data_IF_605056680922
#
_entry.id   IF_605056680922
#
_cell.length_a   1.000
_cell.length_b   1.000
_cell.length_c   1.000
_cell.angle_alpha   90.00
_cell.angle_beta   90.00
_cell.angle_gamma   90.00
#
_symmetry.space_group_name_H-M   'P 1'
#
loop_
_entity.id
_entity.type
_entity.pdbx_description
1 polymer ?
#
# COMPACT_ATOMS: atom_id res chain seq x y z
N UNK A 1 -7.31 9.54 -7.37
CA UNK A 1 -6.00 9.03 -8.35
C UNK A 1 -6.65 7.52 -8.20
N UNK A 2 -5.59 6.83 -8.92
CA UNK A 2 -5.94 4.93 -8.71
C UNK A 2 -4.43 4.93 -7.91
N UNK A 3 -3.96 3.98 -6.91
CA UNK A 3 -3.21 3.40 -6.19
C UNK A 3 -3.09 1.77 -6.54
N UNK A 4 -1.22 1.57 -5.74
CA UNK A 4 -1.11 0.22 -6.23
C UNK A 4 -2.10 -0.93 -6.93
N UNK A 5 -2.12 -2.11 -6.70
CA UNK A 5 -2.49 -2.89 -8.30
C UNK A 5 -3.38 -2.37 -8.47
N UNK A 6 -4.11 -1.18 -8.46
CA UNK A 6 -5.15 -1.17 -9.32
C UNK A 6 -4.12 0.20 -10.17
N UNK A 7 -3.19 0.43 -9.97
CA UNK A 7 -2.37 1.95 -10.94
C UNK A 7 -1.88 0.97 -11.41
N UNK A 8 -1.11 0.14 -10.64
CA UNK A 8 0.28 -1.39 -11.25
C UNK A 8 -0.57 -1.74 -12.68
N UNK A 9 -1.95 -2.06 -12.63
CA UNK A 9 -2.37 -2.48 -14.07
C UNK A 9 -2.38 -2.15 -15.39
N UNK A 10 -2.30 -0.80 -14.68
CA UNK A 10 -2.35 0.25 -16.19
C UNK A 10 -1.06 0.75 -16.08
N UNK A 11 -0.12 0.27 -16.11
CA UNK A 11 0.77 0.78 -16.07
C UNK A 11 1.38 1.80 -15.05
N UNK A 12 0.94 2.48 -14.21
CA UNK A 12 1.69 3.49 -13.37
C UNK A 12 2.31 2.56 -12.51
N UNK A 13 3.50 3.22 -12.40
CA UNK A 13 4.65 2.36 -11.18
C UNK A 13 4.43 3.58 -10.22
N UNK A 14 3.43 2.98 -9.53
CA UNK A 14 3.91 3.94 -8.27
C UNK A 14 3.62 2.94 -7.21
N UNK A 15 4.95 2.93 -6.08
CA UNK A 15 5.00 1.96 -5.23
C UNK A 15 6.11 2.60 -3.93
N UNK A 16 5.24 2.58 -2.40
CA UNK A 16 6.14 3.25 -1.78
C UNK A 16 7.32 3.03 -1.10
N UNK A 17 7.66 1.61 -1.72
CA UNK A 17 9.13 0.98 -1.00
C UNK A 17 10.02 1.36 -1.84
N UNK A 18 9.42 1.67 -3.07
CA UNK A 18 10.63 2.21 -3.92
C UNK A 18 10.72 3.83 -4.34
N UNK A 19 9.28 4.56 -3.88
CA UNK A 19 9.44 6.06 -3.97
C UNK A 19 9.60 6.52 -2.37
N UNK A 20 9.46 6.02 -1.57
CA UNK A 20 9.81 6.47 -0.23
C UNK A 20 10.05 5.38 0.71
N UNK A 21 11.00 5.01 0.39
CA UNK A 21 11.73 3.45 0.84
C UNK A 21 11.88 3.50 2.62
N UNK A 22 11.18 2.74 3.49
CA UNK A 22 10.64 2.62 4.51
C UNK A 22 11.69 1.18 5.00
N UNK A 23 11.64 0.95 6.43
CA UNK A 23 12.58 -0.48 6.92
C UNK A 23 13.55 -0.62 5.94
N UNK A 24 13.98 -1.32 5.50
CA UNK A 24 14.96 -2.24 4.81
C UNK A 24 14.59 -2.44 3.32
N UNK A 25 14.02 -2.38 2.59
CA UNK A 25 13.44 -2.14 1.39
C UNK A 25 14.46 -1.57 0.24
N UNK A 26 15.51 -0.75 0.56
CA UNK A 26 16.69 -0.01 -0.29
C UNK A 26 17.48 -0.80 -0.17
N UNK A 27 17.77 -1.33 0.95
CA UNK A 27 18.72 -2.11 1.40
C UNK A 27 19.11 -3.61 0.69
N UNK A 28 17.65 -4.32 0.77
CA UNK A 28 17.33 -5.70 -0.08
C UNK A 28 17.15 -5.29 -1.51
N UNK A 29 17.68 -4.21 -2.05
CA UNK A 29 17.35 -3.78 -3.73
C UNK A 29 16.27 -4.17 -4.54
N UNK A 30 15.21 -3.92 -4.03
CA UNK A 30 13.87 -3.93 -3.99
C UNK A 30 13.75 -2.46 -5.65
N UNK A 31 13.94 -2.79 -6.61
CA UNK A 31 13.96 -1.65 -7.72
C UNK A 31 12.71 -1.77 -8.74
N UNK A 32 12.41 -2.88 -8.32
CA UNK A 32 11.11 -3.58 -10.19
C UNK A 32 10.34 -3.41 -9.48
N UNK A 33 9.30 -2.39 -10.11
CA UNK A 33 7.58 -2.44 -10.05
C UNK A 33 7.21 -3.18 -11.30
N UNK A 34 6.52 -3.98 -10.64
CA UNK A 34 5.57 -4.85 -11.56
C UNK A 34 4.73 -4.18 -11.63
N UNK A 35 4.07 -4.48 -13.27
CA UNK A 35 2.53 -4.15 -13.55
C UNK A 35 2.24 -4.09 -15.08
N UNK A 36 0.76 -4.35 -15.27
CA UNK A 36 0.65 -4.93 -16.71
C UNK A 36 0.10 -3.51 -16.99
N UNK A 37 -0.79 -3.58 -18.56
CA UNK A 37 -1.14 -2.40 -19.68
C UNK A 37 -2.61 -2.62 -19.89
N UNK A 38 -3.61 -3.77 -19.35
CA UNK A 38 -4.89 -3.56 -20.28
C UNK A 38 -6.30 -3.42 -19.21
N UNK A 39 -5.56 -2.81 -17.94
CA UNK A 39 -6.75 -2.62 -16.41
C UNK A 39 -7.56 -3.18 -16.13
N UNK A 40 -7.81 -4.80 -16.80
CA UNK A 40 -8.94 -5.54 -16.89
C UNK A 40 -8.89 -6.13 -15.04
N UNK A 41 -9.56 -7.08 -15.02
CA UNK A 41 -9.59 -8.19 -14.20
C UNK A 41 -8.20 -9.40 -13.90
N UNK A 42 -7.83 -9.47 -15.47
CA UNK A 42 -6.62 -10.25 -15.55
C UNK A 42 -5.50 -9.45 -15.32
N UNK A 43 -4.99 -8.16 -15.80
CA UNK A 43 -4.12 -7.56 -15.51
C UNK A 43 -3.88 -7.55 -13.75
N UNK A 44 -5.06 -6.76 -13.50
CA UNK A 44 -4.74 -6.93 -11.57
C UNK A 44 -4.59 -8.28 -10.90
N UNK A 45 -5.00 -9.46 -11.57
CA UNK A 45 -4.35 -10.62 -10.95
C UNK A 45 -3.37 -11.04 -11.37
N UNK A 46 -2.79 -10.54 -12.54
CA UNK A 46 -1.01 -10.90 -13.01
C UNK A 46 -0.44 -9.67 -12.20
N UNK A 47 -0.64 -8.73 -12.23
CA UNK A 47 0.09 -7.94 -11.21
C UNK A 47 0.08 -8.40 -9.97
N UNK A 48 -0.39 -8.94 -8.96
CA UNK A 48 -0.53 -9.99 -7.40
C UNK A 48 0.19 -11.02 -7.49
N UNK A 49 -0.20 -11.92 -8.94
CA UNK A 49 1.15 -12.67 -9.08
C UNK A 49 2.87 -12.43 -9.12
N UNK A 50 2.65 -11.91 -9.69
CA UNK A 50 4.23 -10.81 -10.11
C UNK A 50 4.91 -10.36 -8.50
N UNK A 51 3.97 -9.67 -7.93
CA UNK A 51 4.48 -9.15 -6.57
C UNK A 51 4.51 -10.67 -5.36
N UNK A 52 3.65 -11.44 -5.84
CA UNK A 52 3.99 -13.15 -5.19
C UNK A 52 4.87 -13.19 -4.99
N UNK A 53 5.68 -13.54 -6.74
CA UNK A 53 7.22 -14.20 -6.75
C UNK A 53 7.96 -12.85 -6.18
N UNK A 54 7.63 -11.32 -6.50
CA UNK A 54 8.86 -10.54 -6.06
C UNK A 54 8.96 -10.69 -4.42
N UNK A 55 8.07 -10.82 -3.53
CA UNK A 55 7.60 -10.69 -2.21
C UNK A 55 8.68 -12.34 -1.71
N UNK A 56 8.46 -13.29 -2.42
CA UNK A 56 9.00 -14.56 -2.29
C UNK A 56 10.35 -13.97 -2.39
N UNK A 57 11.36 -13.66 -3.88
CA UNK A 57 12.40 -13.05 -3.57
C UNK A 57 13.18 -12.39 -2.66
N UNK A 58 12.27 -10.94 -2.29
CA UNK A 58 12.62 -10.53 -0.96
C UNK A 58 12.98 -11.13 0.37
N UNK A 59 12.40 -12.37 0.53
CA UNK A 59 11.93 -12.65 1.80
C UNK A 59 13.53 -13.60 1.49
N UNK A 60 13.81 -14.16 0.43
CA UNK A 60 15.08 -15.37 0.54
C UNK A 60 15.90 -13.74 0.74
N UNK A 61 16.20 -13.21 -0.04
CA UNK A 61 17.07 -11.83 -0.03
C UNK A 61 17.37 -11.84 1.19
N UNK A 62 16.19 -11.27 1.67
CA UNK A 62 16.57 -10.81 3.30
C UNK A 62 16.98 -11.90 4.34
N UNK A 63 17.04 -13.41 4.17
CA UNK A 63 17.07 -14.23 4.69
C UNK A 63 19.09 -14.63 4.77
N UNK A 64 19.61 -14.06 3.68
CA UNK A 64 20.90 -14.15 3.23
C UNK A 64 21.43 -12.99 4.27
N UNK A 65 20.48 -11.69 4.28
CA UNK A 65 21.51 -10.94 5.00
C UNK A 65 20.88 -10.63 6.54
N UNK A 66 20.04 -11.32 6.86
CA UNK A 66 19.69 -10.75 8.03
C UNK A 66 20.39 -11.01 9.28
N UNK A 67 20.94 -9.71 9.83
CA UNK A 67 21.37 -9.55 11.11
C UNK A 67 21.21 -9.82 12.32
N UNK A 68 21.71 -10.05 13.28
CA UNK A 68 22.33 -10.45 14.35
C UNK A 68 21.70 -9.32 15.14
N UNK A 69 21.08 -9.29 16.46
CA UNK A 69 20.79 -8.05 16.83
C UNK A 69 19.51 -7.67 17.68
N UNK A 70 19.18 -6.66 18.26
CA UNK A 70 18.13 -6.59 19.06
C UNK A 70 17.00 -6.29 18.81
N UNK A 71 15.57 -7.39 18.85
CA UNK A 71 14.53 -7.45 17.85
C UNK A 71 13.36 -5.60 18.06
N UNK A 72 13.83 -4.81 19.33
CA UNK A 72 13.34 -3.79 19.91
C UNK A 72 13.98 -2.67 20.14
N UNK A 73 13.37 -1.88 19.51
CA UNK A 73 14.03 -0.50 20.16
C UNK A 73 14.41 -0.44 20.97
N UNK A 74 14.62 0.72 21.97
CA UNK A 74 14.05 1.74 22.99
C UNK A 74 13.34 2.79 22.71
N UNK A 75 12.18 2.48 23.21
CA UNK A 75 11.44 4.07 22.92
C UNK A 75 11.34 4.70 24.13
N UNK A 76 11.56 5.55 24.38
CA UNK A 76 10.56 7.15 24.82
C UNK A 76 8.91 7.20 24.32
N UNK A 77 8.12 6.63 25.13
CA UNK A 77 6.38 7.24 25.10
C UNK A 77 6.31 8.88 24.84
N UNK A 78 7.50 9.25 25.11
CA UNK A 78 7.69 10.85 24.81
C UNK A 78 7.48 12.02 23.31
N UNK A 79 6.55 11.85 23.10
CA UNK A 79 6.23 12.75 21.83
C UNK A 79 6.93 13.87 21.52
N UNK A 80 7.19 14.50 20.69
CA UNK A 80 7.29 16.39 20.33
C UNK A 80 5.91 16.78 20.36
N UNK A 81 6.05 17.85 21.20
CA UNK A 81 5.01 18.54 21.25
C UNK A 81 4.48 19.64 20.57
N UNK A 82 3.20 19.74 19.84
CA UNK A 82 2.35 20.42 18.48
C UNK A 82 3.37 19.91 17.39
N UNK A 83 3.09 18.57 17.16
CA UNK A 83 4.34 18.23 15.81
C UNK A 83 3.02 17.67 14.84
N UNK A 84 3.40 17.06 13.54
CA UNK A 84 2.57 16.70 12.93
C UNK A 84 3.75 15.71 12.21
N UNK A 85 3.06 14.42 12.02
CA UNK A 85 4.23 13.65 11.23
C UNK A 85 2.95 12.65 10.25
N UNK A 86 3.52 12.75 9.10
CA UNK A 86 3.04 12.23 8.31
C UNK A 86 4.30 10.66 7.65
N UNK A 87 3.46 9.56 7.64
CA UNK A 87 3.81 8.47 7.53
C UNK A 87 3.07 7.86 6.18
N UNK A 88 3.87 7.22 5.44
CA UNK A 88 3.37 5.99 4.24
C UNK A 88 4.05 4.59 4.14
N UNK A 89 3.30 3.78 4.00
CA UNK A 89 3.93 2.35 3.61
C UNK A 89 3.15 1.76 2.15
N UNK A 90 3.56 1.17 1.97
CA UNK A 90 3.11 0.02 0.62
C UNK A 90 2.04 -1.23 1.27
N UNK A 91 0.53 -1.11 1.57
CA UNK A 91 0.19 -2.27 1.49
C UNK A 91 -0.33 -3.55 0.67
N UNK A 92 -0.33 -4.21 0.52
CA UNK A 92 -1.01 -5.34 -0.43
C UNK A 92 -1.88 -4.73 -1.40
N UNK A 93 -2.81 -3.72 -1.01
CA UNK A 93 -3.40 -3.31 -1.93
C UNK A 93 -3.40 -1.63 -2.33
N UNK A 94 -2.08 -1.62 -1.93
CA UNK A 94 -1.61 0.32 -2.40
C UNK A 94 -1.16 0.70 -1.34
N UNK A 95 -0.49 2.03 -1.35
CA UNK A 95 -0.06 2.92 -0.25
C UNK A 95 -1.26 3.77 0.91
N UNK A 96 -0.78 2.92 1.73
CA UNK A 96 -1.46 3.50 3.27
C UNK A 96 -0.97 4.74 3.94
N UNK A 97 -1.38 6.03 4.14
CA UNK A 97 -0.93 6.89 4.53
C UNK A 97 -1.51 7.15 5.99
N UNK A 98 -0.56 7.42 6.91
CA UNK A 98 -0.75 8.02 8.58
C UNK A 98 -0.84 9.43 8.80
N UNK A 99 -1.94 10.08 8.74
CA UNK A 99 -1.48 12.09 9.56
C UNK A 99 -1.75 11.48 11.21
N UNK A 100 -0.16 12.14 11.99
CA UNK A 100 -0.82 11.61 13.52
C UNK A 100 -0.03 13.30 13.61
N UNK A 101 -0.90 14.02 15.09
CA UNK A 101 -0.31 14.72 15.33
C UNK A 101 -0.67 14.89 16.87
N UNK A 102 0.41 15.99 17.64
CA UNK A 102 0.33 15.74 18.74
C UNK A 102 -0.13 17.42 19.11
N UNK A 103 -0.35 17.25 20.78
CA UNK A 103 -0.62 18.94 21.40
C UNK A 103 0.19 19.29 22.16
N UNK A 104 -0.07 19.99 22.84
CA UNK A 104 0.85 21.26 23.55
C UNK A 104 1.61 20.23 24.78
N UNK A 105 0.75 19.39 25.20
CA UNK A 105 1.58 18.15 26.37
C UNK A 105 2.15 16.64 25.54
N UNK A 106 2.47 17.06 23.98
CA UNK A 106 2.54 15.71 23.33
C UNK A 106 1.82 14.68 23.09
N UNK A 107 0.53 14.39 23.76
CA UNK A 107 -0.67 13.59 23.89
C UNK A 107 -0.47 13.70 21.98
N UNK A 108 -1.12 12.26 21.80
CA UNK A 108 -1.77 12.13 20.07
C UNK A 108 -3.07 12.91 20.04
N UNK A 109 -3.38 14.05 19.59
CA UNK A 109 -4.01 14.67 19.41
C UNK A 109 -5.42 14.08 18.45
N UNK A 110 -4.55 13.63 16.70
CA UNK A 110 -5.08 13.19 15.92
C UNK A 110 -4.45 12.24 14.95
N UNK A 111 -4.90 11.00 14.69
CA UNK A 111 -4.34 9.82 14.42
C UNK A 111 -5.96 9.76 12.79
N UNK A 112 -4.90 10.36 11.25
CA UNK A 112 -6.22 10.32 10.28
C UNK A 112 -5.26 8.69 9.40
N UNK A 113 -5.56 7.99 9.16
CA UNK A 113 -5.19 6.99 8.44
C UNK A 113 -6.13 7.15 6.89
N UNK A 114 -5.61 6.66 6.13
CA UNK A 114 -6.14 7.00 4.60
C UNK A 114 -5.72 5.76 4.08
N UNK A 115 -7.02 4.82 4.13
CA UNK A 115 -6.99 3.36 3.24
C UNK A 115 -6.36 3.53 1.60
N UNK A 116 -5.97 2.77 0.63
CA UNK A 116 -6.29 2.79 -0.62
C UNK A 116 -7.51 2.67 -0.93
N UNK A 117 -8.14 1.99 0.08
CA UNK A 117 -9.53 1.83 -0.50
C UNK A 117 -10.31 2.68 -0.70
N UNK A 118 -10.01 4.43 -0.25
CA UNK A 118 -10.94 5.39 -0.50
C UNK A 118 -10.79 5.90 -1.45
N UNK A 119 -8.80 5.66 -2.28
CA UNK A 119 -8.58 6.20 -3.01
C UNK A 119 -9.55 5.59 -4.05
N UNK A 120 -9.20 4.59 -4.76
CA UNK A 120 -9.65 3.43 -5.35
C UNK A 120 -11.69 3.17 -5.41
N UNK A 121 -11.84 3.28 -4.71
CA UNK A 121 -13.52 3.16 -4.74
C UNK A 121 -14.18 3.65 -5.40
N UNK A 122 -14.25 5.41 -6.44
CA UNK A 122 -14.94 5.36 -7.16
C UNK A 122 -14.70 4.83 -8.14
N UNK A 123 -13.20 4.54 -8.28
CA UNK A 123 -12.81 3.66 -9.55
C UNK A 123 -13.77 2.35 -9.74
N UNK A 124 -14.48 1.93 -9.19
CA UNK A 124 -15.15 0.45 -8.90
C UNK A 124 -16.24 0.98 -10.24
N UNK A 125 -17.22 1.99 -10.07
CA UNK A 125 -18.03 2.23 -11.18
C UNK A 125 -17.73 2.83 -12.26
N UNK A 126 -16.61 3.16 -12.23
CA UNK A 126 -16.40 3.67 -14.08
C UNK A 126 -15.92 2.10 -14.43
N UNK A 127 -15.41 1.09 -13.87
CA UNK A 127 -14.96 -0.11 -14.22
C UNK A 127 -16.12 -1.06 -14.46
N UNK A 128 -17.22 -0.84 -13.85
CA UNK A 128 -18.30 -1.42 -13.93
C UNK A 128 -19.36 -1.48 -14.92
N UNK A 129 -19.25 0.23 -15.60
CA UNK A 129 -19.98 0.92 -16.66
C UNK A 129 -19.50 -0.04 -17.68
N UNK A 130 -20.32 -0.59 -18.82
CA UNK A 130 -20.97 -0.82 -20.06
C UNK A 130 -20.55 -2.37 -19.81
N UNK A 131 -20.88 -2.87 -18.73
CA UNK A 131 -20.18 -4.58 -18.42
C UNK A 131 -22.09 -5.17 -18.48
N UNK A 132 -21.76 -6.55 -18.41
CA UNK A 132 -23.45 -7.42 -18.05
C UNK A 132 -23.21 -7.47 -16.06
N UNK A 133 -24.57 -7.62 -16.08
CA UNK A 133 -24.50 -7.43 -14.82
C UNK A 133 -24.06 -8.34 -13.83
N UNK A 134 -23.33 -10.10 -14.26
CA UNK A 134 -22.73 -10.92 -13.97
C UNK A 134 -21.26 -10.40 -13.99
N UNK A 135 -20.70 -9.73 -14.63
CA UNK A 135 -19.29 -9.18 -14.14
C UNK A 135 -18.91 -8.36 -12.83
N UNK A 136 -20.45 -8.04 -12.16
CA UNK A 136 -20.21 -7.06 -11.31
C UNK A 136 -19.09 -7.63 -9.72
N UNK A 137 -20.00 -8.75 -9.38
CA UNK A 137 -19.06 -9.16 -8.47
C UNK A 137 -17.27 -9.62 -9.11
N UNK A 138 -16.95 -9.82 -10.26
CA UNK A 138 -15.75 -10.25 -10.56
C UNK A 138 -14.79 -9.10 -10.48
N UNK A 139 -15.61 -8.00 -11.33
CA UNK A 139 -15.05 -6.51 -11.13
C UNK A 139 -15.07 -5.97 -9.62
N UNK A 140 -15.31 -6.02 -8.75
CA UNK A 140 -15.30 -5.51 -7.40
C UNK A 140 -14.29 -6.53 -6.86
N UNK A 141 -14.52 -7.56 -6.57
CA UNK A 141 -13.45 -8.44 -6.10
C UNK A 141 -12.09 -8.29 -6.87
N UNK A 142 -11.98 -7.98 -7.54
CA UNK A 142 -10.33 -7.80 -8.54
C UNK A 142 -10.08 -6.67 -7.66
N UNK A 143 -10.47 -5.72 -7.58
CA UNK A 143 -10.20 -4.50 -6.69
C UNK A 143 -9.75 -5.10 -5.15
N UNK A 144 -10.66 -5.64 -4.65
CA UNK A 144 -10.62 -6.39 -3.29
C UNK A 144 -10.16 -5.23 -2.36
N UNK A 145 -11.06 -4.10 -2.55
CA UNK A 145 -11.17 -3.08 -1.53
C UNK A 145 -11.57 -2.94 0.12
N UNK A 146 -11.47 -2.54 1.23
CA UNK A 146 -11.69 -2.41 2.07
C UNK A 146 -13.31 -1.48 2.69
N UNK A 147 -13.96 -2.37 3.09
CA UNK A 147 -15.39 -1.11 2.84
C UNK A 147 -14.98 -0.48 4.23
N UNK A 148 -14.38 -0.82 5.65
CA UNK A 148 -14.07 0.09 6.49
C UNK A 148 -12.97 0.60 6.55
N UNK A 149 -11.87 0.48 5.41
CA UNK A 149 -10.99 1.11 5.12
C UNK A 149 -11.76 2.98 4.18
N UNK A 150 -12.36 2.68 3.70
CA UNK A 150 -13.42 3.37 2.73
C UNK A 150 -14.00 4.59 4.01
N UNK A 151 -14.40 3.75 4.91
CA UNK A 151 -14.91 4.39 6.04
C UNK A 151 -14.26 5.35 7.42
N UNK A 152 -12.72 5.39 6.87
CA UNK A 152 -12.00 5.56 7.87
C UNK A 152 -11.73 7.00 7.68
#
# INVERSE_FOLDING_TARGET
GATGVVAKAVGIKNDSRVDFPYAAYNELGFTEIETEQSGDVHARFCVRVKEVRASIKLIEQALKVLPDGPLCAESSNIFRKNAVALSVVEGWRGEILYLVTTDNDGNIGRVAPRDPSWVNWPLVGHAGAHNVVPDFPLINKSFNLSYTGNDL
#
